data_IF_534265480220
#
_entry.id   IF_534265480220
#
_cell.length_a   1.000
_cell.length_b   1.000
_cell.length_c   1.000
_cell.angle_alpha   90.00
_cell.angle_beta   90.00
_cell.angle_gamma   90.00
#
_symmetry.space_group_name_H-M   'P 1'
#
loop_
_entity.id
_entity.type
_entity.pdbx_description
1 polymer ?
#
# COMPACT_ATOMS: atom_id res chain seq x y z
N UNK A 1 16.67 -25.09 -1.67
CA UNK A 1 15.44 -24.91 -0.65
C UNK A 1 16.23 -23.71 0.23
N UNK A 2 15.87 -22.46 0.37
CA UNK A 2 17.00 -21.52 1.38
C UNK A 2 16.43 -22.38 2.84
N UNK A 3 17.06 -22.83 3.48
CA UNK A 3 16.66 -22.65 4.72
C UNK A 3 16.75 -21.71 5.78
N UNK A 4 16.17 -21.04 6.71
CA UNK A 4 15.40 -19.67 7.85
C UNK A 4 15.87 -19.53 8.63
N UNK A 5 15.49 -20.88 9.69
CA UNK A 5 15.75 -20.57 11.29
C UNK A 5 17.00 -21.38 11.43
N UNK A 6 17.65 -22.71 10.40
CA UNK A 6 18.83 -23.21 10.88
C UNK A 6 19.59 -23.29 9.21
N UNK A 7 20.00 -22.68 9.40
CA UNK A 7 21.22 -21.76 7.35
C UNK A 7 21.74 -23.64 7.37
N UNK A 8 22.95 -23.20 8.91
CA UNK A 8 23.86 -24.71 8.15
C UNK A 8 23.50 -25.81 8.72
N UNK A 9 22.54 -26.52 9.03
CA UNK A 9 22.25 -27.63 9.44
C UNK A 9 21.60 -28.05 8.35
N UNK A 10 21.65 -29.68 8.02
CA UNK A 10 21.23 -30.95 7.36
C UNK A 10 19.02 -30.35 7.25
N UNK A 11 19.20 -31.05 6.33
CA UNK A 11 17.72 -31.14 6.38
C UNK A 11 17.41 -32.01 6.88
N UNK A 12 15.81 -31.94 8.13
CA UNK A 12 15.66 -33.16 8.43
C UNK A 12 14.82 -34.13 7.70
N UNK A 13 15.55 -35.18 8.62
CA UNK A 13 15.16 -36.65 8.09
C UNK A 13 13.81 -37.22 8.35
N UNK A 14 13.33 -38.03 7.81
CA UNK A 14 11.77 -38.27 7.86
C UNK A 14 11.63 -39.54 9.10
N UNK A 15 11.79 -38.96 9.87
CA UNK A 15 12.59 -39.60 11.33
C UNK A 15 10.76 -39.15 12.54
N UNK A 16 11.30 -40.03 13.56
CA UNK A 16 10.10 -39.38 14.66
C UNK A 16 10.41 -37.96 15.39
N UNK A 17 10.79 -37.53 15.20
CA UNK A 17 11.87 -35.58 15.32
C UNK A 17 10.43 -34.47 14.30
N UNK A 18 10.65 -35.52 12.60
CA UNK A 18 9.52 -34.75 11.66
C UNK A 18 8.22 -34.78 12.14
N UNK A 19 8.06 -36.41 12.39
CA UNK A 19 6.39 -36.51 12.39
C UNK A 19 6.28 -35.92 13.68
N UNK A 20 6.90 -35.57 14.37
CA UNK A 20 6.49 -34.32 15.65
C UNK A 20 6.37 -32.86 15.44
N UNK A 21 7.35 -32.55 14.60
CA UNK A 21 7.22 -31.69 14.24
C UNK A 21 5.68 -30.78 13.45
N UNK A 22 5.55 -31.88 12.44
CA UNK A 22 4.64 -31.95 11.23
C UNK A 22 2.96 -31.51 12.25
N UNK A 23 3.05 -32.24 13.31
CA UNK A 23 1.71 -32.59 14.07
C UNK A 23 1.82 -31.68 14.68
N UNK A 24 2.65 -30.81 15.46
CA UNK A 24 3.04 -29.43 16.58
C UNK A 24 2.80 -28.27 15.34
N UNK A 25 2.80 -28.40 13.87
CA UNK A 25 2.42 -27.52 12.96
C UNK A 25 0.76 -27.42 12.50
N UNK A 26 0.40 -28.33 12.49
CA UNK A 26 -1.22 -28.35 12.15
C UNK A 26 -1.47 -28.26 13.34
N UNK A 27 -1.23 -28.55 14.90
CA UNK A 27 -2.29 -28.37 15.79
C UNK A 27 -1.58 -26.36 15.84
N UNK A 28 -0.51 -26.40 16.08
CA UNK A 28 -0.95 -24.33 15.73
C UNK A 28 -1.55 -23.64 14.72
N UNK A 29 -1.53 -24.30 13.50
CA UNK A 29 -2.81 -24.06 12.50
C UNK A 29 -3.96 -23.89 12.80
N UNK A 30 -4.20 -25.07 13.30
CA UNK A 30 -5.88 -24.90 14.14
C UNK A 30 -5.90 -23.90 15.33
N UNK A 31 -5.10 -23.71 15.84
CA UNK A 31 -5.04 -22.62 17.00
C UNK A 31 -5.30 -21.24 16.80
N UNK A 32 -4.33 -20.82 15.67
CA UNK A 32 -4.39 -19.95 15.14
C UNK A 32 -5.53 -19.63 14.22
N UNK A 33 -6.28 -20.42 14.24
CA UNK A 33 -7.66 -20.30 12.72
C UNK A 33 -8.81 -20.11 13.86
N UNK A 34 -8.61 -20.42 15.09
CA UNK A 34 -9.77 -20.84 15.86
C UNK A 34 -9.12 -19.58 16.76
N UNK A 35 -8.44 -18.98 16.89
CA UNK A 35 -8.18 -17.70 17.56
C UNK A 35 -8.43 -16.33 17.12
N UNK A 36 -8.64 -16.63 15.41
CA UNK A 36 -9.31 -15.58 14.41
C UNK A 36 -10.82 -15.71 14.23
N UNK A 37 -11.69 -16.72 15.02
CA UNK A 37 -13.02 -16.60 14.52
C UNK A 37 -13.21 -17.42 13.41
N UNK A 38 -12.23 -18.84 12.89
CA UNK A 38 -12.06 -18.61 11.64
C UNK A 38 -12.48 -17.55 10.43
N UNK A 39 -12.25 -16.50 10.86
CA UNK A 39 -12.39 -15.23 9.87
C UNK A 39 -11.16 -15.09 9.44
N UNK A 40 -10.37 -15.63 7.64
CA UNK A 40 -9.65 -15.46 7.30
C UNK A 40 -9.26 -14.60 6.22
N UNK A 41 -10.58 -13.90 6.31
CA UNK A 41 -10.63 -12.66 4.97
C UNK A 41 -10.32 -11.28 5.34
N UNK A 42 -8.61 -11.26 4.91
CA UNK A 42 -8.01 -10.37 5.29
C UNK A 42 -7.92 -9.58 4.18
N UNK A 43 -8.57 -7.89 4.20
CA UNK A 43 -8.26 -6.78 3.70
C UNK A 43 -6.94 -5.99 3.73
N UNK A 44 -6.55 -5.71 2.54
CA UNK A 44 -4.94 -5.56 2.71
C UNK A 44 -5.36 -3.75 1.77
N UNK A 45 -4.07 -2.80 2.43
CA UNK A 45 -4.03 -1.32 1.94
C UNK A 45 -3.68 -1.26 0.69
N UNK A 46 -3.26 -2.45 -0.52
CA UNK A 46 -2.91 -2.32 -1.41
C UNK A 46 -3.93 -1.98 -2.80
N UNK A 47 -5.14 -2.40 -2.32
CA UNK A 47 -6.22 -1.96 -3.60
C UNK A 47 -6.59 -0.68 -3.40
N UNK A 48 -6.81 -0.13 -2.25
CA UNK A 48 -6.83 1.45 -1.37
C UNK A 48 -6.07 2.10 -2.77
N UNK A 49 -4.41 1.85 -1.63
CA UNK A 49 -3.65 2.89 -2.44
C UNK A 49 -3.71 3.01 -4.25
N UNK A 50 -3.69 1.65 -4.57
CA UNK A 50 -3.77 1.78 -5.84
C UNK A 50 -5.08 2.23 -6.62
N UNK A 51 -6.42 2.71 -5.87
CA UNK A 51 -7.58 3.31 -6.16
C UNK A 51 -7.35 4.33 -6.00
N UNK A 52 -6.77 5.46 -5.07
CA UNK A 52 -6.90 6.83 -5.23
C UNK A 52 -5.24 6.91 -6.20
N UNK A 53 -4.51 6.23 -6.23
CA UNK A 53 -3.51 6.30 -7.01
C UNK A 53 -3.47 6.52 -8.90
N UNK A 54 -4.88 5.29 -9.15
CA UNK A 54 -5.38 6.51 -10.29
C UNK A 54 -6.74 6.72 -10.59
N UNK A 55 -6.85 7.71 -9.60
CA UNK A 55 -7.48 8.47 -9.44
C UNK A 55 -6.45 10.24 -9.73
N UNK A 56 -5.35 10.02 -8.87
CA UNK A 56 -4.68 10.95 -9.28
C UNK A 56 -3.92 11.52 -10.49
N UNK A 57 -3.86 10.39 -11.10
CA UNK A 57 -3.09 10.15 -12.47
C UNK A 57 -3.62 10.47 -13.55
N UNK A 58 -5.27 10.00 -13.17
CA UNK A 58 -6.44 10.23 -14.13
C UNK A 58 -6.52 12.12 -14.12
N UNK A 59 -6.79 12.72 -13.32
CA UNK A 59 -6.67 14.58 -13.02
C UNK A 59 -5.68 14.81 -14.02
N UNK A 60 -4.20 14.41 -13.49
CA UNK A 60 -3.34 14.30 -14.15
C UNK A 60 -3.24 14.69 -15.34
N UNK A 61 -3.46 13.52 -16.27
CA UNK A 61 -4.05 13.65 -17.58
C UNK A 61 -5.05 13.98 -18.26
N UNK A 62 -6.34 14.32 -17.32
CA UNK A 62 -7.11 15.15 -17.87
C UNK A 62 -6.67 16.57 -18.10
N UNK A 63 -5.86 17.46 -17.10
CA UNK A 63 -5.30 18.10 -17.24
C UNK A 63 -4.10 18.84 -18.30
N UNK A 64 -3.36 17.52 -18.87
CA UNK A 64 -2.23 17.76 -19.76
C UNK A 64 -3.18 17.97 -21.20
N UNK A 65 -4.77 16.74 -21.23
CA UNK A 65 -4.93 17.22 -22.43
C UNK A 65 -5.99 18.46 -22.62
N UNK A 66 -6.02 19.20 -21.72
CA UNK A 66 -7.26 20.63 -21.99
C UNK A 66 -5.88 21.73 -22.02
N UNK A 67 -4.60 21.62 -21.54
CA UNK A 67 -3.40 21.81 -22.07
C UNK A 67 -2.91 21.88 -23.79
N UNK A 68 -3.16 20.82 -23.37
CA UNK A 68 -3.06 20.52 -25.54
C UNK A 68 -4.24 20.58 -26.70
N UNK A 69 -5.17 20.67 -25.66
CA UNK A 69 -6.60 20.84 -26.42
C UNK A 69 -6.80 22.51 -26.74
N UNK A 70 -6.43 23.06 -26.10
CA UNK A 70 -5.89 24.98 -26.38
C UNK A 70 -5.37 25.63 -27.77
N UNK A 71 -4.59 24.22 -28.03
CA UNK A 71 -3.74 24.38 -29.75
C UNK A 71 -4.04 23.70 -30.43
N UNK A 72 -5.15 22.07 -30.26
CA UNK A 72 -6.37 22.11 -31.57
C UNK A 72 -7.46 22.17 -31.26
N UNK A 73 -8.26 22.99 -32.01
CA UNK A 73 -9.70 22.81 -32.26
C UNK A 73 -9.96 21.44 -32.85
N UNK A 74 -10.42 20.68 -32.16
CA UNK A 74 -11.19 19.48 -32.76
C UNK A 74 -12.23 18.41 -31.78
N UNK A 75 -13.48 18.08 -32.71
CA UNK A 75 -14.54 17.37 -32.46
C UNK A 75 -14.28 16.20 -30.66
N UNK A 76 -15.34 16.69 -29.66
CA UNK A 76 -14.94 16.36 -28.43
C UNK A 76 -15.94 14.74 -28.35
N UNK A 77 -14.93 13.72 -27.81
CA UNK A 77 -15.58 12.76 -27.22
C UNK A 77 -14.75 12.42 -26.34
N UNK A 78 -15.17 12.34 -24.67
CA UNK A 78 -14.61 11.92 -23.76
C UNK A 78 -14.27 10.99 -23.64
N UNK A 79 -12.74 10.27 -23.58
CA UNK A 79 -12.82 9.12 -23.47
C UNK A 79 -12.74 8.26 -22.18
N UNK A 80 -14.06 6.45 -22.55
CA UNK A 80 -14.33 6.39 -21.39
C UNK A 80 -13.35 5.76 -20.63
N UNK A 81 -14.06 5.99 -19.19
CA UNK A 81 -12.69 5.94 -18.26
C UNK A 81 -11.72 4.47 -18.16
N UNK A 82 -12.74 3.27 -19.34
CA UNK A 82 -11.37 1.90 -19.63
C UNK A 82 -10.84 1.94 -20.02
N UNK A 83 -10.79 3.26 -21.34
CA UNK A 83 -9.45 3.36 -21.87
C UNK A 83 -8.43 4.34 -21.46
N UNK A 84 -8.09 5.14 -20.61
CA UNK A 84 -7.38 5.81 -19.42
C UNK A 84 -6.74 4.77 -19.06
N UNK A 85 -7.29 3.70 -18.24
CA UNK A 85 -7.15 2.74 -17.40
C UNK A 85 -6.36 1.80 -17.79
N UNK A 86 -6.70 1.22 -19.21
CA UNK A 86 -5.95 0.38 -19.76
C UNK A 86 -4.32 0.92 -20.71
N UNK A 87 -4.33 1.90 -20.72
CA UNK A 87 -3.34 2.74 -21.44
C UNK A 87 -2.55 3.37 -19.77
N UNK A 88 -3.05 3.90 -18.86
CA UNK A 88 -2.49 3.85 -17.40
C UNK A 88 -1.60 2.24 -17.37
N UNK A 89 -1.83 1.27 -17.48
CA UNK A 89 -1.59 0.21 -17.34
C UNK A 89 -0.27 -0.28 -18.12
N UNK A 90 -0.66 0.32 -19.56
CA UNK A 90 0.65 0.16 -20.58
C UNK A 90 1.97 1.12 -20.86
N UNK A 91 0.96 2.04 -20.11
CA UNK A 91 2.23 3.22 -20.44
C UNK A 91 2.60 3.89 -18.85
N UNK A 92 1.90 3.66 -18.09
CA UNK A 92 2.56 4.28 -16.98
C UNK A 92 3.42 5.40 -16.49
N UNK A 93 3.89 6.61 -16.54
CA UNK A 93 5.08 7.55 -16.61
C UNK A 93 6.15 7.26 -15.49
N UNK A 94 7.33 7.25 -15.83
CA UNK A 94 8.00 6.71 -14.79
C UNK A 94 8.46 7.01 -13.06
N UNK A 95 8.19 8.54 -13.19
CA UNK A 95 6.95 9.46 -12.07
C UNK A 95 6.01 8.65 -10.93
N UNK A 96 5.30 8.00 -11.64
CA UNK A 96 3.93 7.64 -11.21
C UNK A 96 4.26 5.90 -10.44
N UNK A 97 4.99 5.46 -11.42
CA UNK A 97 5.92 3.90 -11.34
C UNK A 97 6.88 4.39 -9.76
N UNK A 98 7.65 5.48 -9.99
CA UNK A 98 8.14 5.45 -8.91
C UNK A 98 7.36 5.86 -7.52
N UNK A 99 6.29 6.48 -7.36
CA UNK A 99 5.65 6.69 -6.78
C UNK A 99 4.55 5.50 -6.46
N UNK A 100 4.04 4.35 -7.00
CA UNK A 100 3.79 3.57 -6.87
C UNK A 100 4.43 2.58 -5.65
N UNK A 101 5.85 2.34 -6.25
CA UNK A 101 6.55 1.50 -5.72
C UNK A 101 7.35 1.82 -4.27
N UNK A 102 7.22 3.09 -4.61
CA UNK A 102 7.13 3.97 -2.75
C UNK A 102 6.50 3.29 -2.06
N UNK A 103 5.05 3.97 -2.49
CA UNK A 103 3.86 3.68 -1.58
C UNK A 103 3.87 2.34 -0.87
N UNK A 104 4.17 1.12 -2.20
CA UNK A 104 4.56 -0.46 -2.12
C UNK A 104 5.17 -0.34 -0.94
N UNK A 105 6.50 0.00 -1.07
CA UNK A 105 7.14 -0.57 0.16
C UNK A 105 6.95 -0.01 1.53
N UNK A 106 6.31 1.40 1.85
CA UNK A 106 6.21 1.44 2.92
C UNK A 106 4.81 1.08 3.48
N UNK A 107 3.77 0.82 2.51
CA UNK A 107 2.61 -0.11 2.85
C UNK A 107 3.34 -1.61 3.67
N UNK A 108 4.24 -2.07 2.94
CA UNK A 108 4.80 -3.56 3.40
C UNK A 108 5.51 -3.14 5.17
N UNK A 109 6.43 -2.14 4.83
CA UNK A 109 6.77 -1.74 5.95
C UNK A 109 5.65 -1.42 7.56
N UNK A 110 4.22 -1.04 7.16
CA UNK A 110 3.66 -0.69 8.23
C UNK A 110 2.90 -2.22 8.41
N UNK A 111 2.54 -2.93 7.78
CA UNK A 111 2.23 -4.02 8.03
C UNK A 111 3.10 -4.89 8.42
N UNK A 112 4.35 -4.99 8.63
CA UNK A 112 5.78 -5.40 9.60
C UNK A 112 5.56 -5.47 11.05
N UNK A 113 4.64 -3.78 11.43
CA UNK A 113 4.49 -3.44 12.98
C UNK A 113 3.45 -3.78 12.79
N UNK A 114 2.59 -4.73 14.20
CA UNK A 114 2.11 -4.79 14.63
C UNK A 114 1.07 -3.77 15.39
N UNK A 115 1.15 -2.58 15.83
CA UNK A 115 1.00 -1.35 16.31
C UNK A 115 0.76 -0.42 15.29
N UNK A 116 1.11 -0.35 13.70
CA UNK A 116 0.24 0.17 12.83
C UNK A 116 -0.34 -0.71 11.66
N UNK A 117 -0.57 -1.77 11.73
CA UNK A 117 -1.00 -2.78 10.65
C UNK A 117 -2.56 -2.98 11.59
N UNK A 118 -2.77 -3.17 13.00
CA UNK A 118 -4.02 -3.36 13.91
C UNK A 118 -4.46 -2.45 14.69
N UNK A 119 -3.66 -0.81 14.46
CA UNK A 119 -4.87 0.30 14.84
C UNK A 119 -5.10 0.84 14.00
N UNK A 120 -4.33 0.84 12.71
CA UNK A 120 -4.93 2.26 11.62
C UNK A 120 -6.30 1.04 10.78
N UNK A 121 -6.99 1.22 10.26
CA UNK A 121 -7.99 1.08 8.99
C UNK A 121 -7.06 1.15 7.57
N UNK A 122 -7.18 -0.08 6.78
CA UNK A 122 -6.38 0.08 5.87
C UNK A 122 -6.77 1.10 4.27
N UNK A 123 -7.61 1.81 4.63
CA UNK A 123 -8.16 2.92 3.90
C UNK A 123 -7.09 3.97 4.33
N UNK A 124 -6.79 3.96 5.99
CA UNK A 124 -5.71 4.91 6.28
C UNK A 124 -4.05 4.39 6.67
N UNK A 125 -3.89 4.09 6.52
CA UNK A 125 -2.66 2.90 5.91
C UNK A 125 -2.22 2.81 4.36
N UNK A 126 -3.39 2.89 3.67
CA UNK A 126 -3.15 2.83 1.84
C UNK A 126 -3.01 4.25 1.88
N UNK A 127 -3.82 5.45 2.26
CA UNK A 127 -3.69 7.03 2.01
C UNK A 127 -3.05 7.55 2.20
N UNK A 128 -2.37 6.97 3.90
CA UNK A 128 -1.42 7.86 4.12
C UNK A 128 0.10 7.05 3.54
N UNK A 129 0.28 6.24 3.72
CA UNK A 129 1.73 5.58 2.39
C UNK A 129 1.43 6.55 1.25
N UNK A 130 0.53 6.28 0.42
CA UNK A 130 0.45 6.77 -0.53
C UNK A 130 1.23 8.44 -0.66
N UNK A 131 0.34 9.45 0.30
CA UNK A 131 0.51 10.75 0.57
C UNK A 131 2.02 10.96 1.10
N UNK A 132 2.80 9.74 1.88
CA UNK A 132 4.21 9.93 1.88
C UNK A 132 4.57 9.73 0.79
N UNK A 133 4.47 8.88 0.27
CA UNK A 133 5.49 8.77 -0.92
C UNK A 133 5.25 9.78 -2.07
N UNK A 134 4.36 10.67 -2.50
CA UNK A 134 3.89 11.80 -2.94
C UNK A 134 4.69 12.88 -2.47
N UNK A 135 4.85 13.09 -1.33
CA UNK A 135 5.64 14.24 -0.11
C UNK A 135 7.46 13.46 -0.82
N UNK A 136 7.46 12.45 -0.60
CA UNK A 136 8.89 11.79 -0.56
C UNK A 136 9.90 12.11 -2.02
N UNK A 137 8.78 12.06 -2.89
CA UNK A 137 9.55 12.35 -4.23
C UNK A 137 9.12 13.34 -5.10
N UNK A 138 8.72 14.59 -3.78
CA UNK A 138 8.01 16.06 -4.22
C UNK A 138 7.68 16.23 -5.14
N UNK A 139 6.70 15.04 -5.55
CA UNK A 139 5.83 15.49 -6.39
C UNK A 139 4.90 16.93 -6.43
N UNK A 140 4.62 17.14 -7.84
CA UNK A 140 3.73 18.53 -7.94
C UNK A 140 2.63 18.13 -7.44
N UNK A 141 1.61 18.18 -6.23
CA UNK A 141 0.39 18.47 -5.95
C UNK A 141 -0.11 19.73 -5.50
N UNK A 142 -0.86 19.42 -6.40
CA UNK A 142 -1.69 20.90 -6.42
C UNK A 142 -2.62 21.19 -4.99
N UNK A 143 -2.82 19.79 -4.16
CA UNK A 143 -3.86 19.88 -3.22
C UNK A 143 -3.00 20.16 -1.67
N UNK A 144 -3.41 20.28 -0.52
CA UNK A 144 -2.54 20.35 0.43
C UNK A 144 -3.26 18.70 1.42
N UNK A 145 -2.76 18.37 2.37
CA UNK A 145 -3.36 17.38 3.38
C UNK A 145 -4.65 17.33 3.50
N UNK A 146 -5.42 18.32 3.83
CA UNK A 146 -6.73 18.30 4.23
C UNK A 146 -7.01 18.34 2.68
N UNK A 147 -7.28 18.65 1.76
CA UNK A 147 -8.07 18.59 0.59
C UNK A 147 -7.61 17.34 -0.11
N UNK A 148 -6.59 16.84 -0.02
CA UNK A 148 -6.32 15.08 -0.29
C UNK A 148 -7.05 14.23 0.56
N UNK A 149 -6.82 14.00 1.92
CA UNK A 149 -7.82 13.38 2.35
C UNK A 149 -9.17 14.12 2.22
N UNK A 150 -9.91 15.07 2.43
CA UNK A 150 -11.31 15.33 2.08
C UNK A 150 -12.07 15.03 0.57
N UNK A 151 -10.98 14.79 -0.35
CA UNK A 151 -10.44 13.86 -1.93
C UNK A 151 -10.98 12.81 -1.87
N UNK A 152 -9.97 12.21 -1.29
CA UNK A 152 -9.88 10.69 -1.24
C UNK A 152 -9.60 9.45 -0.15
N UNK A 153 -10.57 10.20 1.00
CA UNK A 153 -10.73 9.39 2.03
C UNK A 153 -11.99 9.63 2.30
N UNK A 154 -13.02 10.78 1.96
CA UNK A 154 -14.40 10.94 2.30
C UNK A 154 -15.22 9.61 1.86
N UNK A 155 -14.98 8.71 1.02
CA UNK A 155 -15.44 7.38 0.86
C UNK A 155 -15.95 6.66 2.28
N UNK A 156 -14.61 6.39 2.66
CA UNK A 156 -14.53 5.76 3.96
C UNK A 156 -14.63 6.57 5.37
N UNK A 157 -15.19 8.18 5.11
CA UNK A 157 -15.79 8.97 6.55
C UNK A 157 -13.97 8.90 6.65
N UNK A 158 -12.58 9.16 6.72
CA UNK A 158 -11.58 9.32 6.81
C UNK A 158 -11.20 10.71 7.37
N UNK A 159 -10.94 10.78 8.69
CA UNK A 159 -10.44 12.27 9.22
C UNK A 159 -8.82 12.69 8.95
N UNK A 160 -8.70 13.59 8.63
CA UNK A 160 -7.10 14.30 7.90
C UNK A 160 -6.31 14.03 9.57
N UNK A 161 -7.23 13.74 10.59
CA UNK A 161 -6.03 13.97 12.02
C UNK A 161 -5.72 12.27 11.83
N UNK A 162 -6.99 11.37 11.58
CA UNK A 162 -6.46 9.97 11.93
C UNK A 162 -4.95 9.90 10.69
N UNK A 163 -5.26 10.05 9.73
CA UNK A 163 -4.35 10.26 8.54
C UNK A 163 -2.95 10.57 9.03
N UNK A 164 -3.13 11.83 9.54
CA UNK A 164 -1.56 12.91 10.20
C UNK A 164 -1.10 11.49 11.42
N UNK A 165 -1.67 10.95 12.06
CA UNK A 165 -0.91 10.31 13.34
C UNK A 165 -0.35 8.60 12.85
N UNK A 166 -1.26 8.68 11.60
CA UNK A 166 -0.65 7.67 11.38
C UNK A 166 0.51 7.48 10.68
N UNK A 167 0.66 8.75 9.61
CA UNK A 167 2.11 9.06 8.97
C UNK A 167 3.24 9.50 10.23
N UNK A 168 2.67 10.06 11.61
CA UNK A 168 3.76 10.50 12.73
C UNK A 168 3.98 8.79 13.45
N UNK A 169 3.15 8.14 13.74
CA UNK A 169 3.54 6.75 14.05
C UNK A 169 4.36 5.96 13.19
N UNK A 170 4.15 6.23 11.68
CA UNK A 170 4.80 5.73 10.94
C UNK A 170 6.66 6.57 10.79
N UNK A 171 6.87 7.24 10.63
CA UNK A 171 7.45 7.84 10.64
C UNK A 171 8.90 7.54 12.14
N UNK A 172 7.94 7.70 12.87
CA UNK A 172 8.44 6.89 14.28
C UNK A 172 8.98 5.78 14.28
N UNK A 173 8.18 4.93 13.53
CA UNK A 173 8.60 3.53 13.42
C UNK A 173 9.63 3.24 12.64
N UNK A 174 10.34 4.07 11.56
CA UNK A 174 11.27 4.31 10.60
C UNK A 174 12.47 4.63 11.72
N UNK A 175 12.37 5.53 12.06
CA UNK A 175 12.99 6.04 12.74
C UNK A 175 14.24 5.05 13.90
N UNK A 176 13.24 4.62 14.50
CA UNK A 176 13.35 3.51 15.50
C UNK A 176 14.22 2.20 14.94
N UNK A 177 13.61 2.18 13.71
CA UNK A 177 14.65 1.10 13.16
C UNK A 177 15.39 1.09 12.64
N UNK A 178 16.19 2.45 12.58
CA UNK A 178 17.13 3.04 11.92
C UNK A 178 18.20 3.14 12.84
N UNK A 179 17.92 3.33 13.86
CA UNK A 179 18.83 3.74 15.26
C UNK A 179 18.99 2.25 15.90
N UNK A 180 18.48 0.93 15.36
CA UNK A 180 18.28 0.02 15.90
C UNK A 180 19.37 -0.99 14.95
N UNK A 181 19.73 -0.48 13.54
CA UNK A 181 20.57 -1.26 13.10
C UNK A 181 21.82 -0.60 12.78
N UNK A 182 22.60 -0.22 13.88
CA UNK A 182 24.06 0.69 14.09
C UNK A 182 24.27 0.04 15.45
#
# INVERSE_FOLDING_TARGET
MKKYYHPNESTLDVDENYFKMRASLVTTELLLVRALGFDLEVELPFAYCMNVLRGLASIRYFAADETKRLSRRQSYHPPAQKEVWKRMENDMSPEMSAIARLAWVYIWDSLCSPKLALAHPVSVVGLGCLYLALRTLQAEMSMNMNEYVDLWGAHENLSVQTVRDFITEFLEFHNLVSDNEV
#
